data_IF_440201878490
#
_entry.id   IF_440201878490
#
_cell.length_a   1.000
_cell.length_b   1.000
_cell.length_c   1.000
_cell.angle_alpha   90.00
_cell.angle_beta   90.00
_cell.angle_gamma   90.00
#
_symmetry.space_group_name_H-M   'P 1'
#
loop_
_entity.id
_entity.type
_entity.pdbx_description
1 polymer ?
#
# COMPACT_ATOMS: atom_id res chain seq x y z
N UNK A 1 -9.18 4.63 28.57
CA UNK A 1 -9.05 3.58 28.13
C UNK A 1 -7.70 2.96 27.94
N UNK A 2 -7.26 2.03 29.21
CA UNK A 2 -5.79 1.74 28.63
C UNK A 2 -5.11 0.72 27.97
N UNK A 3 -4.45 0.53 27.18
CA UNK A 3 -4.05 -0.42 25.82
C UNK A 3 -2.81 -0.92 26.24
N UNK A 4 -2.26 -1.72 25.89
CA UNK A 4 -0.65 -1.96 25.42
C UNK A 4 0.72 -1.06 24.76
N UNK A 5 1.56 -1.08 25.26
CA UNK A 5 2.57 -0.16 24.60
C UNK A 5 2.86 -0.38 23.13
N UNK A 6 2.50 0.25 22.23
CA UNK A 6 3.30 -0.24 20.93
C UNK A 6 3.97 0.78 20.49
N UNK A 7 4.47 0.65 19.76
CA UNK A 7 5.17 1.47 19.09
C UNK A 7 5.29 2.47 17.76
N UNK A 8 5.63 2.77 16.66
CA UNK A 8 5.36 3.69 15.95
C UNK A 8 4.59 3.37 14.84
N UNK A 9 4.14 3.98 13.55
CA UNK A 9 3.32 3.77 12.96
C UNK A 9 3.68 3.27 12.33
N UNK A 10 2.67 2.77 11.12
CA UNK A 10 3.43 2.50 9.39
C UNK A 10 4.31 3.57 8.78
N UNK A 11 3.28 4.55 9.25
CA UNK A 11 3.60 6.23 7.81
C UNK A 11 4.80 6.54 8.75
N UNK A 12 4.89 6.66 10.21
CA UNK A 12 6.26 7.06 10.38
C UNK A 12 7.42 5.95 9.77
N UNK A 13 7.46 4.54 9.77
CA UNK A 13 8.46 3.68 9.08
C UNK A 13 8.76 4.61 7.49
N UNK A 14 7.72 4.43 6.47
CA UNK A 14 7.88 5.02 5.18
C UNK A 14 7.84 6.24 5.38
N UNK A 15 8.11 7.42 6.18
CA UNK A 15 8.74 8.54 6.58
C UNK A 15 10.28 8.15 6.61
N UNK A 16 10.82 7.59 7.78
CA UNK A 16 11.89 7.50 8.16
C UNK A 16 12.84 6.45 7.18
N UNK A 17 12.38 6.02 5.91
CA UNK A 17 13.11 5.08 4.95
C UNK A 17 12.97 6.11 3.94
N UNK A 18 12.59 7.48 3.93
CA UNK A 18 12.34 8.53 2.99
C UNK A 18 11.26 8.04 1.42
N UNK A 19 10.45 7.33 2.04
CA UNK A 19 9.86 7.40 1.00
C UNK A 19 9.85 6.28 -0.23
N UNK A 20 11.61 5.43 0.06
CA UNK A 20 11.78 5.00 -1.32
C UNK A 20 11.17 3.47 -1.17
N UNK A 21 10.59 3.27 -0.27
CA UNK A 21 9.88 1.58 -0.08
C UNK A 21 10.56 0.66 0.49
N UNK A 22 9.88 -0.24 0.64
CA UNK A 22 10.26 -1.44 1.97
C UNK A 22 10.44 -2.46 1.12
N UNK A 23 11.33 -3.89 1.31
CA UNK A 23 11.30 -4.56 0.34
C UNK A 23 10.62 -5.60 0.26
N UNK A 24 10.09 -6.50 -0.20
CA UNK A 24 8.69 -6.95 -0.65
C UNK A 24 8.11 -7.86 0.22
N UNK A 25 9.54 -8.09 1.13
CA UNK A 25 9.25 -9.67 2.11
C UNK A 25 8.29 -9.04 3.47
N UNK A 26 9.18 -7.58 3.41
CA UNK A 26 8.05 -6.69 4.58
C UNK A 26 7.07 -6.19 4.52
N UNK A 27 6.80 -5.54 3.35
CA UNK A 27 5.57 -5.59 2.96
C UNK A 27 4.60 -6.86 3.02
N UNK A 28 5.12 -8.35 2.73
CA UNK A 28 4.23 -9.05 2.22
C UNK A 28 3.79 -9.24 4.04
N UNK A 29 5.06 -9.26 4.94
CA UNK A 29 4.58 -9.60 6.31
C UNK A 29 3.55 -8.28 7.26
N UNK A 30 3.99 -7.15 6.70
CA UNK A 30 2.86 -5.99 6.91
C UNK A 30 1.60 -6.55 6.45
N UNK A 31 0.94 -6.89 4.88
CA UNK A 31 -0.02 -7.20 4.75
C UNK A 31 -0.40 -8.16 4.93
N UNK A 32 0.06 -9.05 5.83
CA UNK A 32 -0.34 -10.57 6.32
C UNK A 32 -0.77 -10.15 7.66
N UNK A 33 -0.40 -8.92 8.59
CA UNK A 33 -0.94 -9.06 9.79
C UNK A 33 -2.39 -8.07 9.66
N UNK A 34 -2.44 -7.02 8.61
CA UNK A 34 -3.22 -6.42 8.13
C UNK A 34 -4.54 -7.40 7.66
N UNK A 35 -4.18 -8.28 7.19
CA UNK A 35 -5.23 -9.02 6.16
C UNK A 35 -6.16 -10.01 7.57
N UNK A 36 -4.96 -9.98 8.33
CA UNK A 36 -5.39 -11.54 9.74
C UNK A 36 -6.21 -10.55 10.63
N UNK A 37 -6.34 -9.21 10.81
CA UNK A 37 -6.81 -8.06 11.64
C UNK A 37 -8.13 -8.10 11.17
N UNK A 38 -8.22 -7.85 9.84
CA UNK A 38 -9.35 -7.50 9.20
C UNK A 38 -10.05 -8.57 9.20
N UNK A 39 -9.87 -9.92 8.66
CA UNK A 39 -10.43 -11.20 8.54
C UNK A 39 -11.34 -11.37 10.13
N UNK A 40 -10.44 -10.99 10.95
CA UNK A 40 -10.84 -11.21 12.55
C UNK A 40 -12.22 -10.20 12.44
N UNK A 41 -12.02 -8.81 12.55
CA UNK A 41 -12.81 -7.69 12.28
C UNK A 41 -14.31 -8.18 11.90
N UNK A 42 -13.97 -8.26 10.47
CA UNK A 42 -15.05 -8.94 9.41
C UNK A 42 -15.90 -9.95 9.57
N UNK A 43 -14.88 -11.36 10.26
CA UNK A 43 -15.76 -12.77 10.48
C UNK A 43 -16.44 -12.48 11.79
N UNK A 44 -15.51 -13.09 12.89
CA UNK A 44 -15.80 -12.49 14.30
C UNK A 44 -16.47 -11.56 14.88
N UNK A 45 -16.07 -9.98 14.63
CA UNK A 45 -17.00 -9.20 15.42
C UNK A 45 -18.15 -8.36 14.37
N UNK A 46 -18.31 -8.58 13.09
CA UNK A 46 -19.18 -7.99 12.17
C UNK A 46 -18.88 -6.46 11.81
N UNK A 47 -17.69 -6.37 12.10
CA UNK A 47 -16.80 -4.74 12.10
C UNK A 47 -16.33 -4.42 11.15
N UNK A 48 -16.46 -2.64 10.40
CA UNK A 48 -16.11 -2.08 9.73
C UNK A 48 -15.10 -1.19 10.45
N UNK A 49 -13.53 -1.47 9.78
CA UNK A 49 -12.63 -0.07 10.53
C UNK A 49 -13.00 0.93 10.00
N UNK A 50 -13.31 0.94 8.78
CA UNK A 50 -13.88 2.07 7.88
C UNK A 50 -12.36 3.25 7.13
N UNK A 51 -11.96 3.24 8.22
CA UNK A 51 -10.55 4.93 8.26
C UNK A 51 -9.30 3.62 8.19
N UNK A 52 -8.79 2.67 7.22
CA UNK A 52 -7.49 1.95 7.24
C UNK A 52 -6.62 2.84 6.55
N UNK A 53 -5.46 3.39 7.24
CA UNK A 53 -4.47 4.11 6.67
C UNK A 53 -2.91 3.63 7.79
N UNK A 54 -1.93 4.11 7.27
CA UNK A 54 -0.46 3.93 7.44
C UNK A 54 -0.54 4.38 9.03
N UNK A 55 -1.21 5.86 9.54
CA UNK A 55 -1.38 6.31 10.44
C UNK A 55 -2.26 5.08 11.71
N UNK A 56 -3.01 4.57 11.27
CA UNK A 56 -3.61 3.84 12.17
C UNK A 56 -3.67 2.37 12.41
N UNK A 57 -1.96 2.06 11.56
CA UNK A 57 -1.24 0.64 11.60
C UNK A 57 0.02 0.96 12.69
N UNK A 58 -0.09 0.61 13.59
CA UNK A 58 0.96 0.43 14.58
C UNK A 58 1.95 -0.84 14.66
N UNK A 59 3.12 -0.66 15.20
CA UNK A 59 3.79 -1.55 14.79
C UNK A 59 4.93 -1.99 16.48
N UNK A 60 4.90 -3.18 16.43
CA UNK A 60 5.76 -3.88 17.74
C UNK A 60 6.89 -3.07 18.29
N UNK A 61 7.85 -2.47 17.67
CA UNK A 61 8.95 -2.07 17.83
C UNK A 61 8.92 -0.74 17.22
N UNK A 62 9.48 0.21 18.73
CA UNK A 62 9.49 1.85 17.76
C UNK A 62 11.16 1.75 17.12
N UNK A 63 11.21 2.67 16.33
CA UNK A 63 12.36 2.99 15.53
C UNK A 63 13.13 3.35 15.61
N UNK A 64 14.62 3.26 15.80
CA UNK A 64 16.04 3.66 16.50
C UNK A 64 15.93 5.05 16.04
N UNK A 65 15.51 6.19 16.97
CA UNK A 65 15.84 7.10 16.48
C UNK A 65 16.92 8.22 16.77
N UNK A 66 18.28 7.43 16.87
CA UNK A 66 19.43 7.50 16.47
C UNK A 66 20.20 6.99 15.33
N UNK A 67 18.89 6.80 14.56
CA UNK A 67 19.58 6.64 13.06
C UNK A 67 18.42 7.22 12.10
N UNK A 68 17.76 7.59 12.86
CA UNK A 68 16.72 8.56 12.16
C UNK A 68 16.97 10.08 11.35
N UNK A 69 17.15 9.84 9.59
CA UNK A 69 17.95 11.31 9.07
C UNK A 69 16.72 12.39 9.44
N UNK A 70 15.38 12.28 9.42
CA UNK A 70 14.05 12.83 9.39
C UNK A 70 14.45 13.76 11.09
N UNK A 71 14.75 13.48 12.08
CA UNK A 71 15.47 14.20 13.42
C UNK A 71 16.91 14.56 13.09
N UNK A 72 17.71 14.18 12.60
CA UNK A 72 19.21 14.40 12.46
C UNK A 72 19.55 15.48 11.71
N UNK A 73 18.33 16.39 11.43
CA UNK A 73 18.79 17.87 11.02
C UNK A 73 18.96 18.15 9.45
N UNK A 74 19.27 17.07 8.64
CA UNK A 74 19.18 17.28 7.06
C UNK A 74 18.16 17.23 6.53
N UNK A 75 17.81 18.30 6.37
CA UNK A 75 16.72 18.29 5.72
C UNK A 75 16.83 17.78 4.02
N UNK A 76 15.61 16.63 3.95
CA UNK A 76 16.37 15.90 2.78
C UNK A 76 15.94 17.30 1.69
N UNK A 77 16.78 17.50 0.57
CA UNK A 77 17.15 18.46 -0.76
C UNK A 77 16.32 17.49 -1.35
N UNK A 78 14.65 17.74 -1.38
CA UNK A 78 14.07 17.71 -2.58
C UNK A 78 14.49 18.84 -3.83
N UNK A 79 15.04 18.37 -4.55
CA UNK A 79 15.25 19.58 -5.70
C UNK A 79 14.09 19.04 -6.30
N UNK A 80 12.89 20.19 -6.00
CA UNK A 80 11.83 20.60 -6.79
C UNK A 80 12.19 20.93 -8.16
N UNK A 81 12.04 20.00 -9.54
CA UNK A 81 11.89 21.18 -10.47
C UNK A 81 10.99 22.01 -10.24
N UNK A 82 11.58 23.19 -10.99
CA UNK A 82 11.24 24.66 -10.64
C UNK A 82 9.63 24.60 -11.32
N UNK A 83 8.50 25.23 -10.73
CA UNK A 83 7.08 25.53 -10.78
C UNK A 83 6.78 26.48 -9.87
N UNK A 84 6.79 27.59 -9.66
CA UNK A 84 6.17 28.62 -9.02
C UNK A 84 5.70 28.84 -7.66
N UNK A 85 5.53 29.77 -6.86
CA UNK A 85 4.82 30.06 -5.65
C UNK A 85 3.39 30.52 -5.70
N UNK A 86 3.01 29.80 -4.80
CA UNK A 86 1.82 30.72 -3.95
C UNK A 86 1.02 30.09 -2.64
N UNK A 87 1.27 30.51 -1.50
CA UNK A 87 0.95 29.75 -0.12
C UNK A 87 -0.61 29.51 0.32
N UNK A 88 -0.54 29.06 1.43
CA UNK A 88 -1.62 29.14 2.71
C UNK A 88 -2.05 27.76 2.70
N UNK A 89 -1.79 27.55 4.13
CA UNK A 89 -2.54 26.89 5.14
C UNK A 89 -3.51 25.94 5.55
N UNK A 90 -2.51 24.90 6.17
CA UNK A 90 -4.33 23.83 7.08
C UNK A 90 -4.54 22.63 6.63
N UNK A 91 -4.24 21.55 6.85
CA UNK A 91 -5.24 20.51 6.86
C UNK A 91 -5.50 19.77 5.63
N UNK A 92 -5.85 18.53 5.85
CA UNK A 92 -6.95 17.46 4.66
C UNK A 92 -5.99 17.69 3.25
N UNK A 93 -5.37 16.68 2.92
CA UNK A 93 -5.30 16.92 1.57
C UNK A 93 -4.03 15.75 1.47
N UNK A 94 -4.82 14.66 1.05
CA UNK A 94 -4.77 13.06 1.14
C UNK A 94 -3.46 13.16 -0.62
N UNK A 95 -2.41 12.89 -0.26
CA UNK A 95 -1.22 12.66 -1.38
C UNK A 95 -1.20 12.43 -2.48
N UNK A 96 -1.51 12.99 -3.41
CA UNK A 96 -1.28 13.56 -4.75
C UNK A 96 -1.34 11.87 -5.52
N UNK A 97 -0.29 11.20 -4.73
CA UNK A 97 0.40 9.34 -5.20
C UNK A 97 -0.81 8.84 -4.32
N UNK A 98 -1.17 8.86 -3.04
CA UNK A 98 -2.69 7.83 -3.01
C UNK A 98 -3.66 8.16 -4.00
N UNK A 99 -3.98 9.13 -4.33
CA UNK A 99 -5.39 9.70 -5.26
C UNK A 99 -4.68 9.48 -6.73
N UNK A 100 -3.35 9.27 -7.34
CA UNK A 100 -3.22 8.76 -8.50
C UNK A 100 -3.28 7.03 -8.49
N UNK A 101 -2.41 6.28 -7.30
CA UNK A 101 -3.02 5.29 -7.43
C UNK A 101 -4.58 4.53 -7.04
N UNK A 102 -5.02 4.69 -6.43
CA UNK A 102 -6.29 4.91 -5.83
C UNK A 102 -7.27 5.25 -7.30
N UNK A 103 -6.70 5.82 -8.28
CA UNK A 103 -7.47 6.07 -9.50
C UNK A 103 -6.81 4.90 -10.78
N UNK A 104 -5.38 4.83 -10.61
CA UNK A 104 -4.90 3.60 -11.39
C UNK A 104 -5.47 2.32 -10.93
N UNK A 105 -5.33 2.48 -9.86
CA UNK A 105 -6.10 0.82 -9.50
C UNK A 105 -7.70 0.55 -9.81
N UNK A 106 -8.19 1.79 -9.79
CA UNK A 106 -9.82 1.94 -10.55
C UNK A 106 -9.98 2.02 -11.53
N UNK A 107 -8.89 1.83 -12.39
CA UNK A 107 -8.83 2.00 -13.92
C UNK A 107 -8.46 0.63 -14.62
N UNK A 108 -7.40 0.01 -13.95
CA UNK A 108 -7.40 -1.59 -14.28
C UNK A 108 -8.04 -2.06 -15.03
N UNK A 109 -9.50 -2.35 -13.66
CA UNK A 109 -10.31 -2.79 -13.62
C UNK A 109 -11.46 -2.60 -14.71
N UNK A 110 -11.49 -1.70 -14.87
CA UNK A 110 -12.77 -0.71 -16.03
C UNK A 110 -12.74 -1.56 -17.39
N UNK A 111 -11.81 -2.43 -17.96
CA UNK A 111 -11.70 -2.99 -19.45
C UNK A 111 -12.29 -4.67 -19.03
N UNK A 112 -12.85 -5.04 -18.16
CA UNK A 112 -13.50 -6.37 -17.85
C UNK A 112 -14.66 -6.26 -17.37
N UNK A 113 -15.45 -5.48 -17.88
CA UNK A 113 -17.05 -5.31 -17.46
C UNK A 113 -17.60 -3.97 -18.01
N UNK A 114 -17.82 -4.13 -19.17
CA UNK A 114 -18.41 -2.61 -20.48
C UNK A 114 -19.60 -2.58 -19.70
N UNK A 115 -20.68 -3.31 -18.93
CA UNK A 115 -21.81 -3.37 -18.92
C UNK A 115 -21.65 -2.31 -17.57
N UNK A 116 -21.55 -3.12 -16.42
CA UNK A 116 -21.60 -2.36 -15.27
C UNK A 116 -20.55 -1.28 -15.13
N UNK A 117 -19.53 -0.54 -15.70
CA UNK A 117 -19.39 0.85 -15.24
C UNK A 117 -19.91 1.68 -15.25
N UNK A 118 -20.79 1.68 -16.46
CA UNK A 118 -21.93 2.61 -16.72
C UNK A 118 -22.75 3.27 -15.46
N UNK A 119 -23.52 2.11 -14.99
CA UNK A 119 -24.12 2.64 -13.34
C UNK A 119 -23.40 3.11 -12.26
N UNK A 120 -22.08 2.51 -12.26
CA UNK A 120 -21.20 3.39 -11.12
C UNK A 120 -20.39 4.54 -11.19
N UNK A 121 -20.18 5.17 -12.51
CA UNK A 121 -19.69 6.22 -12.80
C UNK A 121 -21.00 7.17 -12.87
N UNK A 122 -21.91 6.95 -13.06
CA UNK A 122 -22.98 7.81 -13.15
C UNK A 122 -23.36 8.30 -12.00
N UNK A 123 -23.96 7.26 -11.02
CA UNK A 123 -24.33 7.10 -9.76
C UNK A 123 -23.80 7.99 -8.36
N UNK A 124 -22.52 8.50 -8.88
CA UNK A 124 -21.97 9.40 -7.77
C UNK A 124 -22.35 10.80 -7.87
N UNK A 125 -22.36 10.88 -6.35
CA UNK A 125 -22.94 12.60 -6.44
C UNK A 125 -22.43 13.47 -6.78
N UNK A 126 -20.94 13.49 -7.15
CA UNK A 126 -20.00 14.21 -8.26
C UNK A 126 -19.92 13.61 -9.68
N UNK A 127 -20.36 12.74 -10.47
CA UNK A 127 -19.82 11.97 -11.69
C UNK A 127 -20.38 12.86 -12.36
N UNK A 128 -21.47 14.22 -12.61
CA UNK A 128 -21.79 14.89 -13.41
C UNK A 128 -20.64 15.94 -13.59
N UNK A 129 -19.68 15.78 -12.72
CA UNK A 129 -18.39 16.74 -12.70
C UNK A 129 -17.12 16.44 -13.55
N UNK A 130 -17.54 14.66 -14.03
CA UNK A 130 -16.32 13.69 -14.02
C UNK A 130 -16.84 12.87 -15.41
N UNK A 131 -17.92 12.50 -15.54
CA UNK A 131 -18.32 11.39 -16.48
C UNK A 131 -19.27 12.27 -17.31
N UNK A 132 -19.85 12.07 -18.48
CA UNK A 132 -20.61 12.31 -19.60
C UNK A 132 -21.84 11.53 -19.09
N UNK A 133 -22.86 11.67 -19.83
CA UNK A 133 -24.20 10.69 -19.86
C UNK A 133 -23.54 9.00 -20.50
N UNK A 134 -22.87 9.02 -21.18
CA UNK A 134 -22.27 7.49 -21.25
C UNK A 134 -21.40 6.81 -20.67
N UNK A 135 -20.48 8.02 -19.44
CA UNK A 135 -19.91 7.15 -18.58
C UNK A 135 -17.87 7.49 -18.72
N UNK A 136 -18.13 8.48 -20.28
CA UNK A 136 -16.49 9.08 -20.31
C UNK A 136 -16.47 9.85 -19.61
N UNK A 137 -15.00 9.72 -19.26
CA UNK A 137 -14.75 11.49 -18.89
C UNK A 137 -14.43 12.40 -19.71
N UNK A 138 -15.31 13.44 -19.00
CA UNK A 138 -15.12 14.82 -19.74
C UNK A 138 -14.01 15.61 -20.37
N UNK A 139 -13.12 15.50 -19.98
CA UNK A 139 -11.82 16.26 -19.44
C UNK A 139 -10.81 15.68 -20.00
N UNK A 140 -10.83 13.94 -19.93
CA UNK A 140 -9.86 13.21 -20.53
C UNK A 140 -10.12 12.05 -21.76
N UNK A 141 -9.72 13.05 -22.93
CA UNK A 141 -10.02 12.62 -24.63
C UNK A 141 -9.13 11.01 -24.63
N UNK A 142 -7.67 10.99 -23.93
CA UNK A 142 -7.09 9.86 -24.57
C UNK A 142 -6.43 9.61 -23.27
N UNK A 143 -6.89 8.18 -22.49
CA UNK A 143 -6.45 7.91 -21.04
C UNK A 143 -5.18 6.69 -22.02
N UNK A 144 -3.92 6.97 -21.04
CA UNK A 144 -2.68 5.67 -21.07
C UNK A 144 -2.68 5.07 -20.44
N UNK A 145 -3.36 3.38 -21.00
CA UNK A 145 -3.59 2.32 -19.86
C UNK A 145 -1.82 2.21 -19.56
N UNK A 146 -1.38 1.67 -18.45
CA UNK A 146 -0.36 0.95 -18.53
C UNK A 146 -0.56 0.16 -16.90
N UNK A 147 0.29 -1.30 -17.34
CA UNK A 147 -0.15 -2.46 -16.76
C UNK A 147 1.02 -2.23 -15.66
N UNK A 148 0.31 -3.14 -14.38
CA UNK A 148 0.82 -2.70 -13.05
C UNK A 148 2.11 -3.37 -12.94
N UNK A 149 2.18 -4.79 -13.69
CA UNK A 149 3.22 -5.14 -13.78
C UNK A 149 4.70 -4.96 -14.45
N UNK A 150 4.03 -3.54 -15.42
CA UNK A 150 4.83 -3.48 -16.14
C UNK A 150 5.26 -1.83 -15.64
N UNK A 151 4.22 -1.26 -14.81
CA UNK A 151 4.66 -0.42 -13.79
C UNK A 151 5.70 -0.21 -13.00
N UNK A 152 5.51 -1.60 -12.06
CA UNK A 152 6.28 -2.13 -11.11
C UNK A 152 7.93 -2.20 -11.80
N UNK A 153 7.78 -3.16 -12.89
CA UNK A 153 9.30 -3.07 -13.53
C UNK A 153 9.87 -1.83 -13.92
N UNK A 154 9.19 -0.99 -14.62
CA UNK A 154 9.81 0.02 -15.43
C UNK A 154 10.05 1.35 -14.33
N UNK A 155 9.10 1.27 -13.02
CA UNK A 155 9.52 2.63 -12.53
C UNK A 155 9.81 2.55 -11.48
N UNK A 156 9.48 1.27 -10.52
CA UNK A 156 9.62 0.73 -9.40
C UNK A 156 10.97 -0.35 -9.34
N UNK A 157 11.74 -0.65 -10.74
CA UNK A 157 12.45 -1.63 -10.71
C UNK A 157 12.95 -2.63 -10.19
N UNK A 158 11.08 -3.48 -9.80
CA UNK A 158 11.37 -4.81 -9.28
C UNK A 158 11.43 -5.70 -9.95
N UNK A 159 12.22 -7.20 -10.15
CA UNK A 159 12.24 -7.97 -10.90
C UNK A 159 10.80 -8.48 -11.46
N UNK A 160 10.90 -8.89 -12.27
CA UNK A 160 9.75 -9.18 -13.66
C UNK A 160 8.86 -10.38 -13.08
N UNK A 161 9.62 -11.44 -12.77
CA UNK A 161 9.12 -12.63 -12.05
C UNK A 161 8.26 -11.69 -10.66
N UNK A 162 9.01 -11.31 -9.94
CA UNK A 162 8.42 -10.95 -8.49
C UNK A 162 7.41 -9.52 -8.97
N UNK A 163 7.52 -9.02 -9.59
CA UNK A 163 6.34 -7.75 -9.81
C UNK A 163 5.15 -8.44 -10.69
N UNK A 164 5.34 -9.33 -11.67
CA UNK A 164 4.02 -9.84 -12.04
C UNK A 164 3.46 -10.47 -10.35
N UNK A 165 4.01 -11.44 -9.49
CA UNK A 165 3.15 -12.51 -8.74
C UNK A 165 2.91 -10.94 -7.84
N UNK A 166 3.01 -10.09 -7.45
CA UNK A 166 2.82 -8.74 -6.93
C UNK A 166 1.54 -7.91 -7.14
N UNK A 167 1.38 -7.75 -8.93
CA UNK A 167 0.71 -7.49 -9.57
C UNK A 167 -0.37 -8.24 -9.49
N UNK A 168 -0.66 -9.63 -9.83
CA UNK A 168 -1.41 -10.36 -9.21
C UNK A 168 -2.52 -10.16 -7.88
N UNK A 169 -1.54 -10.22 -6.79
CA UNK A 169 -1.98 -10.36 -5.70
C UNK A 169 -2.51 -8.45 -5.28
N UNK A 170 -2.28 -7.34 -6.05
CA UNK A 170 -2.48 -6.13 -5.91
C UNK A 170 -3.48 -6.08 -6.77
N UNK A 171 -3.74 -6.82 -7.85
CA UNK A 171 -5.09 -6.56 -8.89
C UNK A 171 -6.51 -7.22 -8.46
N UNK A 172 -6.48 -8.38 -6.93
CA UNK A 172 -7.36 -8.71 -6.55
C UNK A 172 -8.03 -7.61 -4.95
N UNK A 173 -6.52 -7.12 -4.71
CA UNK A 173 -7.04 -5.95 -3.50
C UNK A 173 -7.80 -4.98 -4.29
N UNK A 174 -7.13 -4.49 -5.18
CA UNK A 174 -7.77 -3.48 -5.87
C UNK A 174 -8.64 -3.98 -7.06
N UNK A 175 -9.24 -4.34 -6.46
CA UNK A 175 -10.99 -5.40 -7.05
C UNK A 175 -11.73 -4.06 -7.17
N UNK A 176 -12.46 -3.72 -8.04
CA UNK A 176 -13.33 -2.33 -8.25
C UNK A 176 -14.49 -2.57 -7.61
N UNK A 177 -15.25 -3.57 -8.78
CA UNK A 177 -16.56 -4.06 -8.50
C UNK A 177 -16.41 -4.84 -6.81
N UNK A 178 -17.29 -4.21 -5.72
CA UNK A 178 -17.56 -5.23 -4.51
C UNK A 178 -17.63 -6.61 -4.42
N UNK A 179 -18.95 -6.45 -5.41
CA UNK A 179 -19.59 -8.22 -5.46
C UNK A 179 -18.15 -8.94 -5.75
N UNK A 180 -17.06 -8.67 -6.73
CA UNK A 180 -15.83 -9.35 -6.61
C UNK A 180 -14.72 -9.40 -6.11
N UNK A 181 -14.81 -8.42 -5.03
CA UNK A 181 -14.05 -8.48 -4.15
C UNK A 181 -13.62 -9.33 -3.40
N UNK A 182 -12.28 -9.83 -3.10
CA UNK A 182 -12.34 -10.98 -2.22
C UNK A 182 -12.20 -10.63 -0.87
N UNK A 183 -12.38 -11.59 0.24
CA UNK A 183 -12.44 -11.28 1.51
C UNK A 183 -11.08 -11.13 1.99
N UNK A 184 -11.00 -11.43 3.20
CA UNK A 184 -9.74 -10.98 3.80
C UNK A 184 -9.22 -12.34 3.89
N UNK A 185 -9.41 -13.41 4.22
CA UNK A 185 -9.55 -14.65 4.48
C UNK A 185 -8.98 -14.85 3.26
N UNK A 186 -9.70 -14.57 2.20
CA UNK A 186 -9.42 -15.15 0.41
C UNK A 186 -8.10 -14.65 0.27
N UNK A 187 -7.87 -13.66 0.61
CA UNK A 187 -6.61 -12.58 0.13
C UNK A 187 -5.50 -13.65 1.03
N UNK A 188 -5.34 -13.71 2.18
CA UNK A 188 -4.57 -14.43 2.94
C UNK A 188 -4.09 -16.19 2.11
N UNK A 189 -4.74 -16.28 1.54
CA UNK A 189 -4.41 -17.83 0.76
C UNK A 189 -3.86 -17.72 -0.74
N UNK A 190 -3.77 -16.17 -1.23
CA UNK A 190 -3.48 -15.75 -2.34
C UNK A 190 -1.45 -16.30 -2.41
N UNK A 191 -1.14 -17.20 -3.46
CA UNK A 191 0.54 -17.77 -3.84
C UNK A 191 1.67 -16.35 -3.03
N UNK A 192 1.10 -15.20 -3.48
CA UNK A 192 1.92 -14.38 -2.98
C UNK A 192 2.36 -14.03 -1.66
N UNK A 193 1.04 -14.18 -1.29
CA UNK A 193 1.34 -14.08 0.15
C UNK A 193 1.65 -15.81 0.77
N UNK A 194 1.93 -16.85 0.41
CA UNK A 194 2.40 -18.21 0.74
C UNK A 194 3.70 -18.43 0.21
N UNK A 195 4.33 -17.42 -0.34
CA UNK A 195 5.89 -17.50 -0.70
C UNK A 195 6.52 -17.84 0.38
N UNK A 196 7.28 -19.26 0.80
CA UNK A 196 8.23 -19.27 1.36
C UNK A 196 9.44 -18.68 0.61
N UNK A 197 10.04 -18.20 1.72
CA UNK A 197 11.17 -16.75 1.43
C UNK A 197 12.27 -18.47 1.07
N UNK A 198 12.86 -18.45 0.26
CA UNK A 198 13.79 -19.40 -0.04
C UNK A 198 14.84 -18.42 -0.01
N UNK A 199 15.41 -17.92 0.74
CA UNK A 199 16.59 -17.25 1.68
C UNK A 199 17.02 -17.59 2.63
N UNK A 200 17.93 -18.82 2.99
CA UNK A 200 19.04 -19.24 3.98
C UNK A 200 18.58 -18.52 5.48
N UNK A 201 17.64 -18.66 6.14
CA UNK A 201 18.09 -18.17 7.59
C UNK A 201 18.55 -19.95 8.24
N UNK A 202 18.58 -21.05 7.49
CA UNK A 202 19.41 -22.00 8.89
C UNK A 202 20.48 -21.70 9.44
N UNK A 203 21.48 -21.00 8.43
CA UNK A 203 23.22 -21.00 9.08
C UNK A 203 23.05 -20.02 9.97
N UNK A 204 22.46 -18.73 10.28
CA UNK A 204 22.46 -17.54 10.88
C UNK A 204 22.13 -17.93 12.49
N UNK A 205 21.37 -18.49 12.82
CA UNK A 205 20.33 -19.02 14.35
C UNK A 205 21.68 -19.68 14.78
N UNK A 206 22.05 -20.92 14.36
CA UNK A 206 23.45 -21.57 14.93
C UNK A 206 25.01 -20.70 15.21
N UNK A 207 25.38 -19.74 14.59
CA UNK A 207 26.23 -18.61 14.96
C UNK A 207 25.86 -17.16 15.93
N UNK A 208 24.41 -17.11 16.50
CA UNK A 208 24.48 -16.36 16.84
C UNK A 208 24.08 -16.84 18.49
N UNK A 209 23.82 -17.85 18.32
CA UNK A 209 23.82 -18.65 20.09
C UNK A 209 25.05 -18.92 20.50
N UNK A 210 25.99 -19.42 19.62
CA UNK A 210 27.40 -19.59 20.37
C UNK A 210 27.98 -18.71 20.98
N UNK A 211 27.84 -17.36 20.77
CA UNK A 211 28.67 -16.09 21.23
C UNK A 211 27.73 -15.77 22.20
N UNK A 212 26.94 -15.69 23.05
CA UNK A 212 26.40 -15.58 24.69
C UNK A 212 27.04 -16.41 25.02
N UNK A 213 27.65 -17.94 25.34
CA UNK A 213 28.32 -18.81 26.16
C UNK A 213 29.98 -18.57 26.20
N UNK A 214 30.74 -17.60 26.35
CA UNK A 214 31.80 -17.00 27.21
C UNK A 214 32.36 -15.89 27.97
N UNK A 215 32.01 -15.54 29.06
CA UNK A 215 32.73 -15.06 30.12
C UNK A 215 32.70 -15.04 31.27
N UNK A 216 32.97 -16.25 31.61
CA UNK A 216 33.32 -16.36 33.35
C UNK A 216 34.19 -15.72 33.93
#
# INVERSE_FOLDING_TARGET
MVLEFLGDSLLRLIRYNRYKGLKLDKVREICRCILTGLDYLHSELGMIHSDLKPENILLVSTIDSSKDPVRSGLTPLLEKPEGNANGGGGSSTMNLIEKKLKRRAKRAVAKISERRVSMIAVGGARSKDYFDRHGDLKRIRRLKYWPLDRLLVDKYKLPEAEAKEFAEFLSLVLEFAPEKRPTAQQCLEHPWMNVVSTQNDADNVESQVRNLKIKG
#
